data_IF_847356995664
#
_entry.id   IF_847356995664
#
_cell.length_a   1.000
_cell.length_b   1.000
_cell.length_c   1.000
_cell.angle_alpha   90.00
_cell.angle_beta   90.00
_cell.angle_gamma   90.00
#
_symmetry.space_group_name_H-M   'P 1'
#
loop_
_entity.id
_entity.type
_entity.pdbx_description
1 polymer ?
#
# COMPACT_ATOMS: atom_id res chain seq x y z
N UNK A 1 -0.87 -5.22 -6.17
CA UNK A 1 0.41 -4.59 -7.51
C UNK A 1 -0.79 -4.30 -8.42
N UNK A 2 -0.34 -3.48 -9.42
CA UNK A 2 -1.13 -3.10 -10.11
C UNK A 2 -1.35 -3.80 -11.36
N UNK A 3 -2.75 -4.26 -12.00
CA UNK A 3 -3.34 -5.27 -12.94
C UNK A 3 -3.16 -6.72 -12.38
N UNK A 4 -2.85 -6.71 -11.17
CA UNK A 4 -2.89 -8.08 -10.90
C UNK A 4 -3.72 -8.67 -9.23
N UNK A 5 -3.19 -7.59 -8.51
CA UNK A 5 -4.16 -7.77 -7.54
C UNK A 5 -5.62 -7.84 -6.94
N UNK A 6 -6.42 -8.33 -8.03
CA UNK A 6 -7.89 -8.35 -7.75
C UNK A 6 -8.29 -9.31 -6.80
N UNK A 7 -9.61 -9.28 -6.60
CA UNK A 7 -10.46 -10.85 -5.77
C UNK A 7 -9.99 -12.08 -5.50
N UNK A 8 -9.55 -12.65 -7.01
CA UNK A 8 -9.62 -13.64 -7.55
C UNK A 8 -7.97 -13.90 -6.57
N UNK A 9 -7.49 -13.20 -7.00
CA UNK A 9 -6.31 -13.04 -6.93
C UNK A 9 -5.88 -12.88 -5.25
N UNK A 10 -6.05 -12.26 -4.27
CA UNK A 10 -6.30 -12.23 -3.11
C UNK A 10 -7.25 -13.14 -1.85
N UNK A 11 -8.18 -13.88 -2.83
CA UNK A 11 -9.06 -14.95 -2.42
C UNK A 11 -8.01 -16.39 -2.25
N UNK A 12 -6.78 -16.56 -3.64
CA UNK A 12 -6.03 -17.65 -3.67
C UNK A 12 -5.07 -17.64 -2.14
N UNK A 13 -4.77 -16.47 -1.84
CA UNK A 13 -3.74 -16.13 -0.94
C UNK A 13 -4.24 -16.07 1.07
N UNK A 14 -4.93 -15.77 0.86
CA UNK A 14 -5.97 -15.64 2.21
C UNK A 14 -6.15 -16.97 3.41
N UNK A 15 -6.31 -17.88 2.66
CA UNK A 15 -5.71 -19.53 3.00
C UNK A 15 -4.42 -19.82 4.04
N UNK A 16 -3.58 -18.65 3.48
CA UNK A 16 -2.25 -18.96 3.79
C UNK A 16 -1.93 -18.11 5.12
N UNK A 17 -2.78 -17.29 5.42
CA UNK A 17 -2.94 -16.77 6.88
C UNK A 17 -2.60 -15.00 6.99
N UNK A 18 -3.29 -14.43 5.77
CA UNK A 18 -3.34 -13.19 5.69
C UNK A 18 -4.43 -12.66 6.35
N UNK A 19 -4.23 -11.84 7.77
CA UNK A 19 -5.40 -10.86 8.19
C UNK A 19 -5.67 -9.91 7.20
N UNK A 20 -5.10 -9.90 6.23
CA UNK A 20 -5.63 -8.47 5.67
C UNK A 20 -4.54 -8.65 4.05
N UNK A 21 -5.70 -8.23 2.60
CA UNK A 21 -5.34 -7.82 1.56
C UNK A 21 -5.81 -6.39 1.04
N UNK A 22 -4.63 -6.41 -0.09
CA UNK A 22 -4.58 -5.23 -0.84
C UNK A 22 -5.28 -4.94 -1.95
N UNK A 23 -6.11 -4.84 -2.65
CA UNK A 23 -6.61 -4.54 -3.44
C UNK A 23 -6.16 -3.43 -4.64
N UNK A 24 -5.80 -3.62 -5.90
CA UNK A 24 -5.33 -2.67 -6.84
C UNK A 24 -4.42 -2.34 -6.91
N UNK A 25 -3.70 -1.14 -6.17
CA UNK A 25 -2.78 0.16 -7.22
C UNK A 25 -4.11 0.70 -8.58
N UNK A 26 -5.42 0.77 -8.04
CA UNK A 26 -5.75 1.55 -8.73
C UNK A 26 -6.39 2.91 -9.72
N UNK A 27 -6.38 3.40 -10.31
CA UNK A 27 -6.01 5.04 -11.03
C UNK A 27 -7.30 5.42 -10.51
N UNK A 28 -6.96 6.43 -9.80
CA UNK A 28 -8.32 6.92 -8.99
C UNK A 28 -9.21 8.13 -9.78
N UNK A 29 -8.18 8.66 -11.02
CA UNK A 29 -9.42 9.86 -11.44
C UNK A 29 -8.95 9.59 -12.95
N UNK A 30 -9.22 10.64 -14.00
CA UNK A 30 -9.16 10.66 -15.64
C UNK A 30 -7.19 10.69 -15.74
N UNK A 31 -6.54 11.47 -14.88
CA UNK A 31 -5.21 11.65 -15.27
C UNK A 31 -4.41 10.44 -15.03
N UNK A 32 -4.88 9.59 -13.64
CA UNK A 32 -4.32 9.03 -13.65
C UNK A 32 -4.05 7.47 -14.39
N UNK A 33 -5.34 7.76 -14.81
CA UNK A 33 -6.23 6.47 -15.40
C UNK A 33 -5.41 6.43 -16.85
N UNK A 34 -5.33 7.62 -17.47
CA UNK A 34 -4.97 7.97 -18.47
C UNK A 34 -2.93 7.81 -18.59
N UNK A 35 -2.42 8.30 -17.76
CA UNK A 35 -1.26 7.17 -17.12
C UNK A 35 -0.92 5.74 -16.97
N UNK A 36 -2.17 5.26 -16.43
CA UNK A 36 -2.26 3.71 -16.29
C UNK A 36 -2.47 3.00 -18.08
N UNK A 37 -3.51 3.38 -18.73
CA UNK A 37 -3.01 3.28 -20.03
C UNK A 37 -2.02 2.86 -20.83
N UNK A 38 -0.68 4.15 -20.72
CA UNK A 38 0.27 4.38 -20.91
C UNK A 38 1.41 3.49 -20.77
N UNK A 39 1.20 3.41 -19.68
CA UNK A 39 2.13 2.09 -18.19
C UNK A 39 1.92 0.80 -19.44
N UNK A 40 0.40 0.40 -19.40
CA UNK A 40 -0.28 -0.91 -20.43
C UNK A 40 0.42 -0.93 -21.60
N UNK A 41 0.48 0.27 -22.17
CA UNK A 41 1.31 0.23 -23.56
C UNK A 41 2.75 0.01 -23.75
N UNK A 42 3.08 0.12 -22.77
CA UNK A 42 4.51 -0.02 -22.71
C UNK A 42 4.56 -1.62 -21.70
N UNK A 43 3.25 -2.68 -21.59
CA UNK A 43 3.93 -3.78 -21.52
C UNK A 43 4.17 -4.39 -19.96
N UNK A 44 3.66 -3.22 -18.88
CA UNK A 44 3.35 -3.55 -17.61
C UNK A 44 2.09 -3.43 -17.65
N UNK A 45 1.48 -5.03 -16.46
CA UNK A 45 0.19 -4.79 -16.01
C UNK A 45 -0.67 -4.06 -15.46
N UNK A 46 -1.68 -3.48 -15.52
CA UNK A 46 -2.34 -2.12 -15.35
C UNK A 46 -3.84 -2.20 -15.00
N UNK A 47 -4.91 -2.42 -14.19
CA UNK A 47 -5.97 -1.77 -14.78
C UNK A 47 -6.71 -0.96 -15.34
N UNK A 48 -7.52 -1.71 -16.72
CA UNK A 48 -7.96 -0.45 -17.55
C UNK A 48 -9.45 -0.59 -17.42
N UNK A 49 -9.89 0.51 -16.79
CA UNK A 49 -11.30 0.85 -16.94
C UNK A 49 -11.25 2.52 -16.48
N UNK A 50 -12.59 3.09 -16.74
CA UNK A 50 -13.08 4.28 -16.80
C UNK A 50 -12.78 4.54 -15.25
N UNK A 51 -12.31 5.79 -14.38
CA UNK A 51 -12.35 6.04 -12.93
C UNK A 51 -13.48 6.33 -12.66
N UNK A 52 -14.83 6.58 -13.38
CA UNK A 52 -15.96 6.86 -13.21
C UNK A 52 -16.86 5.13 -12.47
N UNK A 53 -16.17 3.86 -12.83
CA UNK A 53 -16.55 2.59 -13.25
C UNK A 53 -16.20 2.48 -11.94
N UNK A 54 -14.85 2.99 -11.45
CA UNK A 54 -14.20 2.47 -9.68
C UNK A 54 -14.59 2.32 -8.49
N UNK A 55 -15.03 2.96 -8.15
CA UNK A 55 -16.44 2.33 -7.03
C UNK A 55 -17.21 1.13 -7.05
N UNK A 56 -17.72 1.22 -8.28
CA UNK A 56 -18.63 0.07 -8.44
C UNK A 56 -17.69 -1.01 -8.63
N UNK A 57 -16.53 -1.25 -9.53
CA UNK A 57 -15.85 -2.53 -9.20
C UNK A 57 -14.66 -2.87 -8.10
N UNK A 58 -14.70 -1.85 -7.14
CA UNK A 58 -13.82 -2.08 -5.91
C UNK A 58 -15.12 -2.38 -5.36
N UNK A 59 -16.15 -2.23 -5.34
CA UNK A 59 -17.36 -2.33 -4.51
C UNK A 59 -17.92 -4.15 -4.72
N UNK A 60 -17.78 -4.39 -5.98
CA UNK A 60 -18.20 -5.79 -6.12
C UNK A 60 -17.06 -6.91 -5.91
N UNK A 61 -15.17 -6.36 -6.34
CA UNK A 61 -13.90 -6.67 -5.52
C UNK A 61 -14.25 -7.41 -3.99
N UNK A 62 -14.28 -5.90 -2.93
CA UNK A 62 -14.67 -6.34 -1.92
C UNK A 62 -15.41 -7.34 -1.43
N UNK A 63 -16.61 -7.27 -1.95
CA UNK A 63 -17.69 -7.92 -1.44
C UNK A 63 -17.19 -9.53 -1.69
N UNK A 64 -16.74 -9.84 -2.81
CA UNK A 64 -16.44 -11.01 -3.02
C UNK A 64 -15.58 -11.65 -1.85
N UNK A 65 -14.94 -10.69 -1.67
CA UNK A 65 -13.82 -11.47 -0.33
C UNK A 65 -14.48 -11.64 0.83
N UNK A 66 -15.30 -10.42 1.50
CA UNK A 66 -15.80 -10.19 2.79
C UNK A 66 -16.96 -11.38 2.96
N UNK A 67 -17.56 -12.05 1.67
CA UNK A 67 -18.65 -13.09 1.40
C UNK A 67 -17.84 -14.02 1.47
N UNK A 68 -16.52 -14.51 1.44
CA UNK A 68 -15.91 -15.61 1.62
C UNK A 68 -15.01 -15.79 3.22
N UNK A 69 -14.56 -14.73 3.68
CA UNK A 69 -13.35 -14.56 4.30
C UNK A 69 -13.42 -13.03 5.02
N UNK A 70 -13.66 -13.47 6.31
CA UNK A 70 -13.71 -12.59 7.50
C UNK A 70 -11.85 -11.87 7.55
N UNK A 71 -11.40 -11.27 6.27
CA UNK A 71 -10.12 -10.52 6.95
C UNK A 71 -10.37 -8.87 6.13
N UNK A 72 -9.46 -8.32 7.07
CA UNK A 72 -9.31 -6.54 6.20
C UNK A 72 -8.81 -6.54 4.95
N UNK A 73 -9.63 -5.59 4.22
CA UNK A 73 -9.87 -5.41 2.81
C UNK A 73 -9.14 -3.98 2.49
N UNK A 74 -7.93 -3.69 2.26
CA UNK A 74 -7.42 -3.00 1.41
C UNK A 74 -7.55 -2.16 0.09
N UNK A 75 -7.86 -0.57 -0.07
CA UNK A 75 -7.71 -0.40 -1.37
C UNK A 75 -6.51 0.36 -1.63
N UNK A 76 -5.49 0.40 -2.48
CA UNK A 76 -4.83 0.86 -2.75
C UNK A 76 -4.97 1.67 -4.07
N UNK A 77 -4.82 3.19 -3.87
CA UNK A 77 -4.96 4.27 -4.79
C UNK A 77 -4.28 5.33 -5.33
N UNK A 78 -3.99 5.62 -6.40
CA UNK A 78 -3.30 6.50 -6.64
C UNK A 78 -4.34 7.59 -7.51
N UNK A 79 -3.83 8.88 -6.74
CA UNK A 79 -4.71 10.20 -7.39
C UNK A 79 -4.05 11.13 -7.23
N UNK A 80 -4.80 12.44 -8.15
CA UNK A 80 -4.02 13.69 -7.95
C UNK A 80 -5.30 14.25 -6.89
N UNK A 81 -6.26 13.79 -7.09
CA UNK A 81 -7.60 14.43 -6.14
C UNK A 81 -7.81 13.58 -4.75
N UNK A 82 -8.22 14.45 -3.97
CA UNK A 82 -8.55 13.52 -2.31
C UNK A 82 -9.72 12.82 -2.56
N UNK A 83 -10.76 13.58 -3.35
CA UNK A 83 -12.13 12.96 -3.27
C UNK A 83 -12.56 11.27 -3.43
N UNK A 84 -11.92 11.39 -4.87
CA UNK A 84 -11.74 9.60 -5.56
C UNK A 84 -11.59 8.95 -4.27
N UNK A 85 -10.67 9.07 -3.39
CA UNK A 85 -9.82 8.36 -2.38
C UNK A 85 -11.13 8.06 -0.83
N UNK A 86 -11.86 9.37 -1.15
CA UNK A 86 -12.70 9.45 0.39
C UNK A 86 -14.10 8.86 -0.01
N UNK A 87 -14.34 8.72 -1.53
CA UNK A 87 -15.71 7.56 -2.00
C UNK A 87 -15.77 6.82 -1.88
N UNK A 88 -14.10 6.24 -2.05
CA UNK A 88 -13.92 4.89 -2.26
C UNK A 88 -14.10 4.13 -0.64
N UNK A 89 -13.40 5.34 0.17
CA UNK A 89 -13.24 4.82 1.40
C UNK A 89 -15.11 4.55 2.24
N UNK A 90 -16.10 5.20 1.74
CA UNK A 90 -17.53 4.94 1.85
C UNK A 90 -17.93 3.55 1.65
N UNK A 91 -17.25 3.25 0.97
CA UNK A 91 -17.70 1.68 0.58
C UNK A 91 -17.08 0.96 1.69
N UNK A 92 -18.71 0.01 2.53
CA UNK A 92 -18.59 -0.91 3.60
C UNK A 92 -18.03 -2.21 3.47
N UNK A 93 -18.17 -2.74 3.02
CA UNK A 93 -16.85 -3.32 2.88
C UNK A 93 -15.03 -3.43 2.80
N UNK A 94 -15.03 -1.66 2.33
CA UNK A 94 -13.11 -1.45 2.70
C UNK A 94 -13.07 -0.69 4.22
N UNK A 95 -11.93 -1.72 4.56
CA UNK A 95 -11.63 -1.06 5.74
C UNK A 95 -10.55 0.03 5.73
N UNK A 96 -9.70 -0.32 4.96
CA UNK A 96 -8.54 0.60 4.59
C UNK A 96 -8.45 1.17 3.05
N UNK A 97 -8.22 2.61 3.29
CA UNK A 97 -8.15 2.76 1.97
C UNK A 97 -6.67 3.48 1.56
N UNK A 98 -5.51 3.65 0.97
CA UNK A 98 -4.13 3.56 0.82
C UNK A 98 -4.04 4.39 -0.02
N UNK A 99 -3.19 5.19 -0.18
CA UNK A 99 -2.44 6.13 -0.56
C UNK A 99 -1.37 5.81 -1.33
N UNK A 100 -1.46 6.04 -2.23
CA UNK A 100 -0.03 5.39 -3.43
C UNK A 100 0.94 6.41 -3.05
N UNK A 101 1.90 6.53 -2.51
CA UNK A 101 3.34 7.34 -2.11
C UNK A 101 4.01 6.49 -2.72
N UNK A 102 4.36 5.35 -4.06
CA UNK A 102 5.16 4.41 -3.66
C UNK A 102 5.72 4.53 -5.18
N UNK A 103 4.37 4.44 -5.79
CA UNK A 103 4.87 4.09 -7.78
C UNK A 103 5.59 4.96 -8.28
N UNK A 104 6.46 4.51 -9.07
CA UNK A 104 7.61 4.78 -9.24
C UNK A 104 7.52 4.71 -11.13
N UNK A 105 6.52 4.25 -11.40
CA UNK A 105 6.24 4.74 -13.07
C UNK A 105 6.31 6.17 -13.59
N UNK A 106 7.29 6.29 -15.17
CA UNK A 106 7.18 7.54 -15.33
C UNK A 106 6.23 8.61 -15.31
N UNK A 107 5.65 7.45 -16.09
CA UNK A 107 3.65 8.24 -16.08
C UNK A 107 3.08 8.58 -14.98
N UNK A 108 3.25 7.74 -13.90
CA UNK A 108 2.39 8.37 -12.58
C UNK A 108 3.21 9.25 -11.99
N UNK A 109 4.95 9.10 -11.83
CA UNK A 109 5.63 10.51 -11.11
C UNK A 109 5.55 12.03 -11.71
N UNK A 110 5.44 12.01 -13.31
CA UNK A 110 5.53 13.28 -14.25
C UNK A 110 4.46 13.92 -13.82
N UNK A 111 2.80 13.39 -13.00
CA UNK A 111 1.70 13.87 -12.93
C UNK A 111 1.84 14.60 -11.35
N UNK A 112 2.95 14.20 -10.67
CA UNK A 112 3.39 14.50 -9.19
C UNK A 112 2.65 13.24 -8.38
N UNK A 113 1.65 12.15 -8.44
CA UNK A 113 1.47 11.35 -7.67
C UNK A 113 2.44 10.23 -7.77
N UNK A 114 2.32 9.07 -6.74
CA UNK A 114 3.11 8.27 -6.29
C UNK A 114 4.12 8.85 -5.70
N UNK A 115 5.47 7.76 -5.71
CA UNK A 115 6.90 8.88 -5.53
C UNK A 115 7.16 10.09 -5.82
N UNK A 116 6.49 10.38 -6.26
CA UNK A 116 6.88 12.02 -6.50
C UNK A 116 6.35 12.82 -5.79
N UNK A 117 5.14 12.32 -4.94
CA UNK A 117 4.54 13.40 -3.74
C UNK A 117 5.58 13.37 -2.30
N UNK A 118 6.32 12.02 -2.53
CA UNK A 118 7.58 12.21 -1.59
C UNK A 118 8.67 13.42 -1.74
N UNK A 119 8.57 14.04 -2.74
CA UNK A 119 9.35 15.55 -2.79
C UNK A 119 8.74 16.52 -2.69
N UNK A 120 7.33 16.46 -2.54
CA UNK A 120 6.25 17.93 -2.33
C UNK A 120 5.34 17.80 -1.10
N UNK A 121 6.35 18.18 0.23
CA UNK A 121 5.74 17.38 1.69
C UNK A 121 4.16 18.75 1.46
N UNK A 122 4.55 20.19 0.99
CA UNK A 122 3.10 20.60 1.47
C UNK A 122 2.29 20.38 0.43
N UNK A 123 2.21 19.57 -0.91
CA UNK A 123 0.64 18.57 -1.61
C UNK A 123 0.47 17.21 -0.83
N UNK A 124 1.87 16.86 0.35
CA UNK A 124 1.57 14.88 1.03
C UNK A 124 0.98 15.54 1.83
N UNK A 125 0.93 16.57 3.07
CA UNK A 125 0.55 16.69 4.00
C UNK A 125 -0.72 17.39 3.77
N UNK A 126 -1.03 18.43 2.89
CA UNK A 126 -2.52 18.69 2.85
C UNK A 126 -2.75 17.63 1.87
N UNK A 127 -3.07 17.17 1.19
CA UNK A 127 -3.52 15.63 0.40
C UNK A 127 -3.75 14.60 1.13
N UNK A 128 -3.10 14.36 2.34
CA UNK A 128 -3.23 13.33 3.44
C UNK A 128 -4.07 14.01 4.58
N UNK A 129 -4.15 15.10 4.76
CA UNK A 129 -4.74 15.70 5.67
C UNK A 129 -6.32 15.97 5.15
N UNK A 130 -6.55 16.21 4.41
CA UNK A 130 -8.11 15.80 3.81
C UNK A 130 -8.52 14.60 3.45
N UNK A 131 -7.86 13.29 2.80
CA UNK A 131 -8.32 12.22 2.88
C UNK A 131 -8.66 11.60 4.72
N UNK A 132 -7.73 11.79 5.29
CA UNK A 132 -7.89 11.63 6.77
C UNK A 132 -9.30 12.09 7.42
N UNK A 133 -9.56 13.18 6.73
CA UNK A 133 -10.73 14.53 7.59
C UNK A 133 -12.09 13.70 7.45
N UNK A 134 -11.62 13.09 5.99
CA UNK A 134 -13.01 12.57 5.13
C UNK A 134 -13.40 11.53 4.83
N UNK A 135 -12.17 10.82 4.78
CA UNK A 135 -12.02 9.16 4.49
C UNK A 135 -13.52 8.40 6.15
N UNK A 136 -14.00 7.66 5.41
CA UNK A 136 -15.18 6.66 6.55
C UNK A 136 -13.97 5.17 7.25
N UNK A 137 -13.17 4.88 6.14
CA UNK A 137 -12.60 3.64 6.29
C UNK A 137 -11.16 4.47 6.92
N UNK A 138 -10.08 3.50 7.71
CA UNK A 138 -8.70 3.31 8.19
C UNK A 138 -7.95 4.16 6.96
N UNK A 139 -6.91 5.13 7.55
CA UNK A 139 -6.39 5.61 5.95
C UNK A 139 -4.62 4.77 6.23
N UNK A 140 -4.70 4.19 5.13
CA UNK A 140 -2.71 3.96 5.07
C UNK A 140 -2.22 4.68 3.98
N UNK A 141 -0.94 4.84 4.21
CA UNK A 141 -0.22 6.16 3.04
C UNK A 141 1.09 4.69 2.63
N UNK A 142 1.26 4.57 1.55
CA UNK A 142 2.46 3.48 1.18
C UNK A 142 3.57 4.33 0.83
N UNK A 143 4.61 4.39 1.31
CA UNK A 143 5.93 5.34 0.80
C UNK A 143 6.83 3.89 0.52
N UNK A 144 7.82 4.65 -0.59
CA UNK A 144 8.94 4.34 -0.51
C UNK A 144 10.03 4.49 0.09
N UNK A 145 10.73 3.93 0.57
CA UNK A 145 11.98 4.12 1.19
C UNK A 145 13.32 4.32 0.70
N UNK A 146 14.28 4.92 0.86
CA UNK A 146 15.96 5.73 0.48
C UNK A 146 15.66 6.30 -1.19
N UNK A 147 14.60 7.01 -1.51
CA UNK A 147 14.34 7.74 -2.33
C UNK A 147 15.32 9.11 -2.06
N UNK A 148 16.15 9.81 -3.16
CA UNK A 148 17.42 10.52 -3.38
C UNK A 148 16.87 11.77 -2.59
N UNK A 149 17.14 12.68 -2.03
CA UNK A 149 16.67 13.87 -1.80
C UNK A 149 15.42 13.89 -0.93
N UNK A 150 15.08 12.80 -0.59
CA UNK A 150 13.88 12.47 0.85
C UNK A 150 14.08 11.97 1.86
N UNK A 151 14.26 12.52 3.30
CA UNK A 151 13.40 12.10 4.26
C UNK A 151 13.04 11.14 4.55
N UNK A 152 12.94 9.74 4.76
CA UNK A 152 12.15 9.00 4.83
C UNK A 152 11.41 9.17 6.11
N UNK A 153 12.32 9.23 7.26
CA UNK A 153 11.60 9.43 8.78
C UNK A 153 11.12 10.33 9.16
N UNK A 154 11.54 11.58 8.80
CA UNK A 154 10.58 13.42 8.59
C UNK A 154 9.43 12.89 8.20
N UNK A 155 9.06 12.48 6.91
CA UNK A 155 7.50 11.86 5.68
C UNK A 155 6.88 11.18 6.95
N UNK A 156 7.27 9.99 7.47
CA UNK A 156 7.09 8.89 8.27
C UNK A 156 6.02 9.68 9.68
N UNK A 157 6.98 10.69 10.51
CA UNK A 157 6.70 11.25 11.68
C UNK A 157 5.87 12.23 11.28
N UNK A 158 5.68 12.79 10.01
CA UNK A 158 4.86 14.28 9.70
C UNK A 158 3.42 13.30 9.20
N UNK A 159 3.36 12.05 8.41
CA UNK A 159 2.08 11.11 8.43
C UNK A 159 1.61 10.54 9.68
N UNK A 160 2.03 10.34 10.38
CA UNK A 160 1.94 9.73 11.77
C UNK A 160 1.48 10.75 12.23
N UNK A 161 1.71 12.57 12.69
CA UNK A 161 1.45 13.51 13.27
C UNK A 161 -0.03 14.11 12.79
N UNK A 162 -0.70 13.74 11.48
CA UNK A 162 -1.66 13.68 10.70
C UNK A 162 -2.84 12.84 10.92
N UNK A 163 -2.42 11.86 11.77
CA UNK A 163 -3.35 10.40 12.11
C UNK A 163 -3.48 9.56 11.61
N UNK A 164 -2.83 9.11 10.51
CA UNK A 164 -2.97 8.21 9.26
C UNK A 164 -3.44 6.74 10.54
N UNK A 165 -3.50 6.03 10.14
CA UNK A 165 -3.61 4.79 10.86
C UNK A 165 -2.19 3.66 10.60
N UNK A 166 -2.03 3.47 9.29
CA UNK A 166 -0.95 3.02 9.33
C UNK A 166 -0.38 3.33 8.25
N UNK A 167 1.39 3.28 7.98
CA UNK A 167 2.37 4.08 7.40
C UNK A 167 2.65 2.52 6.75
N UNK A 168 2.70 2.40 5.66
CA UNK A 168 3.49 0.82 4.72
C UNK A 168 4.59 1.30 4.08
N UNK A 169 5.44 0.92 4.69
CA UNK A 169 6.94 1.35 4.32
C UNK A 169 7.58 0.18 3.14
N UNK A 170 7.58 0.48 1.99
CA UNK A 170 8.32 -0.23 0.90
C UNK A 170 10.15 0.10 1.27
N UNK A 171 10.41 -0.96 2.31
CA UNK A 171 11.90 -0.43 2.40
C UNK A 171 12.81 -1.06 1.67
N UNK A 172 12.80 -0.39 0.45
CA UNK A 172 13.93 -0.95 -0.64
C UNK A 172 15.20 -0.51 -0.24
N UNK A 173 16.14 -1.54 -0.43
CA UNK A 173 17.46 -1.08 0.15
C UNK A 173 17.90 -0.75 -1.52
N UNK A 174 18.77 0.61 -1.72
CA UNK A 174 19.21 0.79 -3.28
C UNK A 174 20.44 0.19 -3.59
N UNK A 175 20.17 -0.83 -4.58
CA UNK A 175 21.92 -1.47 -5.08
C UNK A 175 21.53 -2.60 -4.41
N UNK A 176 20.38 -3.09 -3.36
CA UNK A 176 20.62 -4.59 -2.66
C UNK A 176 19.27 -5.45 -3.40
N UNK A 177 19.44 -6.79 -3.05
CA UNK A 177 17.89 -7.55 -3.36
C UNK A 177 17.94 -7.83 -1.73
N UNK A 178 17.60 -7.09 -0.76
CA UNK A 178 17.32 -7.04 0.40
C UNK A 178 16.48 -5.76 1.17
N UNK A 179 15.88 -6.05 2.30
CA UNK A 179 14.84 -5.06 2.80
C UNK A 179 15.94 -3.89 3.81
N UNK A 180 15.85 -2.64 3.70
CA UNK A 180 16.68 -1.36 4.58
C UNK A 180 16.17 -1.89 5.74
N UNK A 181 16.52 -2.84 6.63
CA UNK A 181 16.24 -3.28 8.20
C UNK A 181 16.53 -1.97 8.80
N UNK A 182 17.43 -1.27 8.83
CA UNK A 182 17.98 -0.45 9.50
C UNK A 182 16.84 1.08 9.73
N UNK A 183 16.53 1.48 8.33
CA UNK A 183 14.77 2.16 7.56
C UNK A 183 14.49 2.12 8.40
N UNK A 184 13.46 0.59 8.40
CA UNK A 184 12.57 0.30 9.29
C UNK A 184 12.89 0.32 10.81
N UNK A 185 13.65 0.24 11.21
CA UNK A 185 13.87 0.40 13.07
C UNK A 185 14.01 2.37 13.09
N UNK A 186 14.75 3.05 11.95
CA UNK A 186 14.59 4.67 12.64
C UNK A 186 13.27 4.84 12.16
N UNK A 187 12.40 4.14 10.77
CA UNK A 187 10.48 4.79 10.91
C UNK A 187 10.16 4.24 12.15
N UNK A 188 10.19 3.09 12.70
CA UNK A 188 9.52 2.39 13.52
C UNK A 188 9.45 3.36 14.81
N UNK A 189 11.16 3.94 15.42
CA UNK A 189 10.98 4.73 16.53
C UNK A 189 11.18 6.34 16.29
N UNK A 190 10.38 6.54 15.31
CA UNK A 190 9.99 7.72 14.34
C UNK A 190 8.46 7.80 15.11
N UNK A 191 7.17 6.85 14.77
CA UNK A 191 6.18 6.27 14.85
C UNK A 191 5.76 6.69 16.60
N UNK A 192 4.13 6.89 16.93
CA UNK A 192 3.96 7.42 17.91
C UNK A 192 2.52 6.46 18.04
N UNK A 193 1.69 6.26 16.60
CA UNK A 193 0.25 6.46 17.03
C UNK A 193 0.18 4.97 15.51
N UNK A 194 0.57 5.13 14.40
CA UNK A 194 0.43 4.59 13.01
C UNK A 194 0.84 3.24 13.55
N UNK A 195 0.49 2.20 12.86
CA UNK A 195 0.95 0.76 12.79
C UNK A 195 2.03 0.69 11.53
N UNK A 196 3.34 0.14 11.78
CA UNK A 196 4.46 0.04 10.75
C UNK A 196 4.34 -1.05 9.75
N UNK A 197 3.65 -1.12 8.69
CA UNK A 197 3.61 -2.26 7.77
C UNK A 197 4.46 -2.27 6.92
N UNK A 198 5.85 -3.37 7.36
CA UNK A 198 7.50 -3.54 6.70
C UNK A 198 6.96 -4.11 5.09
N UNK A 199 7.65 -3.41 4.06
CA UNK A 199 7.69 -4.38 2.94
C UNK A 199 9.28 -4.41 2.30
N UNK A 200 9.17 -5.32 1.30
CA UNK A 200 10.14 -5.53 0.49
C UNK A 200 11.07 -6.50 0.94
N UNK A 201 11.23 -7.52 -0.09
CA UNK A 201 12.06 -8.87 0.13
C UNK A 201 11.15 -9.81 1.53
N UNK A 202 10.48 -9.81 1.64
CA UNK A 202 9.51 -10.82 2.45
C UNK A 202 9.07 -12.05 1.56
N UNK A 203 9.92 -13.09 1.97
CA UNK A 203 9.70 -14.13 0.86
C UNK A 203 9.96 -15.28 1.64
N UNK A 204 10.07 -15.74 3.06
CA UNK A 204 9.94 -16.59 4.07
C UNK A 204 9.44 -16.23 5.35
N UNK A 205 9.84 -17.14 6.09
CA UNK A 205 9.85 -17.03 7.92
C UNK A 205 10.14 -15.57 8.28
N UNK A 206 12.21 -16.49 7.77
CA UNK A 206 13.28 -15.93 8.53
C UNK A 206 13.08 -14.13 8.06
N UNK A 207 13.00 -13.73 6.55
CA UNK A 207 12.62 -12.35 6.26
C UNK A 207 11.49 -12.03 6.83
N UNK A 208 10.57 -12.33 7.04
CA UNK A 208 9.39 -11.51 8.40
C UNK A 208 10.03 -11.41 9.60
N UNK A 209 10.26 -12.15 10.02
CA UNK A 209 11.29 -12.56 11.49
C UNK A 209 11.59 -11.40 11.49
N UNK A 210 12.83 -10.74 10.21
CA UNK A 210 13.80 -9.59 9.99
C UNK A 210 13.38 -8.57 10.07
N UNK A 211 12.16 -8.46 9.49
CA UNK A 211 11.28 -7.08 9.34
C UNK A 211 10.66 -6.60 10.71
N UNK A 212 9.79 -7.92 11.80
CA UNK A 212 9.73 -7.53 12.68
C UNK A 212 10.59 -7.58 13.74
N UNK A 213 11.86 -8.00 13.74
CA UNK A 213 12.55 -7.58 14.95
C UNK A 213 13.48 -6.10 14.52
N UNK A 214 13.27 -5.56 13.14
CA UNK A 214 13.50 -4.50 12.67
C UNK A 214 12.31 -3.18 13.60
N UNK A 215 11.42 -3.81 13.78
CA UNK A 215 10.40 -3.28 14.79
C UNK A 215 9.12 -2.69 13.71
N UNK A 216 8.84 -3.40 12.55
CA UNK A 216 7.21 -3.23 11.91
C UNK A 216 6.91 -4.25 12.85
N UNK A 217 5.43 -3.73 12.93
CA UNK A 217 4.51 -4.31 13.83
C UNK A 217 3.18 -4.76 12.55
N UNK A 218 3.77 -4.94 11.50
CA UNK A 218 3.30 -6.08 10.30
C UNK A 218 4.17 -6.23 9.29
N UNK A 219 4.03 -6.94 8.42
CA UNK A 219 4.47 -7.52 7.24
C UNK A 219 3.75 -7.17 6.09
N UNK A 220 4.24 -6.99 5.18
CA UNK A 220 3.29 -7.26 3.27
C UNK A 220 3.93 -8.01 2.38
N UNK A 221 3.36 -9.03 1.87
CA UNK A 221 4.47 -9.96 1.06
C UNK A 221 3.22 -9.09 -0.73
N UNK A 222 5.00 -8.73 -1.34
CA UNK A 222 4.33 -9.01 -3.01
C UNK A 222 4.52 -9.68 -3.87
N UNK A 223 6.16 -9.56 -4.30
CA UNK A 223 6.83 -10.67 -5.59
C UNK A 223 6.40 -12.12 -5.36
N UNK A 224 6.83 -11.96 -4.18
CA UNK A 224 6.86 -13.67 -3.27
C UNK A 224 5.53 -14.66 -3.53
N UNK A 225 4.76 -13.75 -3.39
CA UNK A 225 2.73 -14.13 -3.90
C UNK A 225 2.55 -14.00 -5.15
N UNK A 226 3.26 -13.53 -6.35
CA UNK A 226 2.92 -13.22 -7.31
C UNK A 226 2.08 -14.26 -8.47
N UNK A 227 2.53 -15.50 -7.81
CA UNK A 227 2.23 -17.14 -7.91
C UNK A 227 0.86 -17.32 -7.52
N UNK A 228 0.00 -16.43 -6.87
CA UNK A 228 -1.01 -16.65 -6.08
C UNK A 228 -0.84 -17.94 -5.27
N UNK A 229 0.51 -18.25 -4.95
CA UNK A 229 0.77 -19.28 -3.89
C UNK A 229 2.02 -18.69 -3.07
N UNK A 230 2.08 -18.98 -1.58
CA UNK A 230 3.55 -19.06 -1.26
C UNK A 230 3.51 -20.39 -0.59
N UNK A 231 5.11 -20.42 -0.31
CA UNK A 231 4.97 -22.12 0.51
C UNK A 231 5.63 -22.15 1.88
N UNK A 232 5.27 -21.15 2.41
CA UNK A 232 4.88 -20.85 3.86
C UNK A 232 3.43 -20.52 4.71
N UNK A 233 3.28 -20.92 5.72
CA UNK A 233 1.66 -20.32 6.13
C UNK A 233 1.76 -18.94 7.46
N UNK A 234 1.65 -17.89 6.91
CA UNK A 234 1.44 -16.70 8.19
C UNK A 234 1.47 -16.75 9.36
N UNK A 235 0.14 -17.71 9.65
CA UNK A 235 -0.36 -18.34 10.95
C UNK A 235 0.35 -19.15 11.94
N UNK A 236 1.91 -19.76 10.89
CA UNK A 236 2.74 -20.29 12.00
C UNK A 236 4.29 -19.23 11.84
N UNK A 237 4.63 -18.20 11.94
CA UNK A 237 5.23 -17.00 11.73
C UNK A 237 4.41 -16.09 13.02
N UNK A 238 4.48 -17.20 14.34
CA UNK A 238 4.25 -16.71 15.91
C UNK A 238 5.78 -15.08 15.98
N UNK A 239 5.42 -14.56 15.89
CA UNK A 239 6.49 -13.33 16.55
C UNK A 239 6.20 -13.20 18.14
N UNK A 240 6.82 -13.90 18.95
CA UNK A 240 7.12 -13.79 20.60
C UNK A 240 7.95 -12.70 21.30
N UNK A 241 7.66 -11.08 21.25
CA UNK A 241 8.73 -10.52 21.77
C UNK A 241 9.45 -10.66 23.30
N UNK A 242 9.25 -12.13 23.06
CA UNK A 242 10.12 -12.23 24.67
C UNK A 242 11.32 -12.33 24.45
#
# INVERSE_FOLDING_TARGET
MAGITDAEFCMKLIPYGFDAVTLGGYNADEETSRAGRLIAQRGRPEFDFDSSELKSIVESEASRIKDSFEVLVSVNLRALDPEPIMEISSIREVDIVEINAHCRQPEITSLGAGQAMLHDHEFMEDFTSEVVKGANAEVSVKIRGNVPGVDTVAIAGMLDDLGVGYIHLDAMKPGKDRADLELVGEVSQSLRNAVLIGNNSVRDPESAFEMFAAGADAVSIARAAISGKINFNLREIRFNPD
#
